data_IF_934491236430
#
_entry.id   IF_934491236430
#
_cell.length_a   1.000
_cell.length_b   1.000
_cell.length_c   1.000
_cell.angle_alpha   90.00
_cell.angle_beta   90.00
_cell.angle_gamma   90.00
#
_symmetry.space_group_name_H-M   'P 1'
#
loop_
_entity.id
_entity.type
_entity.pdbx_description
1 polymer ?
#
# COMPACT_ATOMS: atom_id res chain seq x y z
N UNK A 1 -22.60 15.44 -4.91
CA UNK A 1 -21.17 16.21 -4.28
C UNK A 1 -20.29 16.15 -5.73
N UNK A 2 -18.84 16.09 -6.00
CA UNK A 2 -18.01 16.02 -6.90
C UNK A 2 -17.12 15.45 -6.44
N UNK A 3 -16.69 14.08 -7.19
CA UNK A 3 -15.13 12.94 -6.68
C UNK A 3 -14.22 13.31 -7.40
N UNK A 4 -13.17 13.11 -7.64
CA UNK A 4 -11.89 13.68 -8.02
C UNK A 4 -10.59 12.56 -7.07
N UNK A 5 -10.05 12.20 -8.22
CA UNK A 5 -8.87 11.18 -7.94
C UNK A 5 -7.75 12.13 -7.77
N UNK A 6 -7.30 12.54 -6.40
CA UNK A 6 -5.85 12.86 -6.05
C UNK A 6 -4.61 12.05 -6.34
N UNK A 7 -4.51 10.99 -5.69
CA UNK A 7 -3.20 10.20 -6.37
C UNK A 7 -3.46 8.46 -6.71
N UNK A 8 -3.11 8.46 -7.20
CA UNK A 8 -2.99 6.25 -6.69
C UNK A 8 -1.45 6.19 -6.79
N UNK A 9 -1.69 4.92 -6.14
CA UNK A 9 0.05 4.29 -5.67
C UNK A 9 0.41 3.17 -6.23
N UNK A 10 1.10 2.03 -6.36
CA UNK A 10 1.22 0.48 -6.36
C UNK A 10 0.62 0.44 -4.66
N UNK A 11 0.63 -0.86 -4.44
CA UNK A 11 0.94 -1.67 -3.10
C UNK A 11 2.53 -2.52 -3.37
N UNK A 12 3.05 -2.73 -2.52
CA UNK A 12 4.63 -3.19 -2.83
C UNK A 12 4.76 -4.50 -2.12
N UNK A 13 4.83 -5.80 -2.36
CA UNK A 13 5.08 -6.46 -1.65
C UNK A 13 7.34 -6.12 -1.31
N UNK A 14 7.32 -6.17 0.20
CA UNK A 14 8.89 -5.66 0.44
C UNK A 14 9.11 -7.33 1.49
N UNK A 15 10.91 -7.12 1.02
CA UNK A 15 11.75 -7.83 2.02
C UNK A 15 13.07 -7.57 1.83
N UNK A 16 13.76 -8.41 2.64
CA UNK A 16 15.23 -8.05 2.66
C UNK A 16 15.67 -8.77 1.43
N UNK A 17 16.60 -7.81 1.41
CA UNK A 17 17.62 -8.40 -0.33
C UNK A 17 17.77 -9.90 0.25
N UNK A 18 18.61 -10.67 1.04
CA UNK A 18 18.63 -11.83 1.53
C UNK A 18 17.82 -12.55 1.55
N UNK A 19 16.56 -12.30 1.55
CA UNK A 19 14.96 -13.04 1.67
C UNK A 19 14.09 -13.34 0.36
N UNK A 20 14.58 -12.63 -0.60
CA UNK A 20 13.91 -12.21 -2.07
C UNK A 20 13.63 -13.34 -2.64
N UNK A 21 14.31 -14.72 -2.48
CA UNK A 21 14.40 -15.53 -3.43
C UNK A 21 13.39 -16.66 -2.75
N UNK A 22 13.32 -16.60 -1.25
CA UNK A 22 12.59 -17.60 0.04
C UNK A 22 11.16 -17.76 -0.34
N UNK A 23 10.75 -18.81 -0.48
CA UNK A 23 8.80 -18.66 -0.63
C UNK A 23 8.52 -17.71 0.67
N UNK A 24 7.20 -16.97 0.58
CA UNK A 24 6.51 -15.95 1.56
C UNK A 24 6.08 -17.12 2.22
N UNK A 25 5.43 -18.10 2.15
CA UNK A 25 5.09 -19.27 3.36
C UNK A 25 5.93 -19.62 4.50
N UNK A 26 7.48 -19.30 3.64
CA UNK A 26 8.76 -19.94 4.52
C UNK A 26 9.14 -18.61 5.90
N UNK A 27 8.40 -17.90 5.78
CA UNK A 27 8.82 -16.49 6.62
C UNK A 27 7.67 -15.57 6.99
N UNK A 28 7.94 -14.82 8.12
CA UNK A 28 6.86 -14.43 8.68
C UNK A 28 6.18 -13.04 7.94
N UNK A 29 5.08 -13.01 8.17
CA UNK A 29 4.41 -11.66 7.60
C UNK A 29 4.12 -10.55 8.99
N UNK A 30 4.55 -9.24 8.34
CA UNK A 30 4.68 -8.33 9.38
C UNK A 30 3.31 -7.28 9.18
N UNK A 31 2.21 -7.58 9.56
CA UNK A 31 1.07 -6.58 9.14
C UNK A 31 1.52 -5.50 9.83
N UNK A 32 0.59 -4.35 9.39
CA UNK A 32 0.38 -2.91 10.00
C UNK A 32 -0.83 -2.42 9.93
N UNK A 33 -1.42 -1.24 10.66
CA UNK A 33 -2.74 -0.56 10.66
C UNK A 33 -2.90 -0.19 9.03
N UNK A 34 -4.23 -0.49 8.40
CA UNK A 34 -4.32 0.16 7.23
C UNK A 34 -5.87 0.17 7.29
N UNK A 35 -6.72 1.21 5.96
CA UNK A 35 -8.03 1.21 6.24
C UNK A 35 -8.70 -0.18 5.66
N UNK A 36 -9.64 -0.23 5.80
CA UNK A 36 -10.24 -1.56 6.00
C UNK A 36 -10.58 -2.55 4.52
N UNK A 37 -10.61 -1.54 3.33
CA UNK A 37 -10.75 -1.44 2.01
C UNK A 37 -8.93 -2.05 1.44
N UNK A 38 -7.88 -1.66 2.12
CA UNK A 38 -6.95 -1.70 1.92
C UNK A 38 -6.96 -3.62 2.66
N UNK A 39 -6.99 -3.18 3.74
CA UNK A 39 -6.80 -4.75 4.67
C UNK A 39 -7.38 -5.77 4.08
N UNK A 40 -8.67 -5.75 3.62
CA UNK A 40 -9.61 -6.61 2.50
C UNK A 40 -8.41 -6.81 1.82
N UNK A 41 -7.60 -5.98 0.30
CA UNK A 41 -7.42 -6.52 -0.94
C UNK A 41 -5.81 -6.84 -0.10
N UNK A 42 -5.20 -6.62 0.92
CA UNK A 42 -4.05 -7.09 1.24
C UNK A 42 -4.31 -8.99 1.47
N UNK A 43 -5.49 -8.92 2.02
CA UNK A 43 -5.57 -10.52 2.74
C UNK A 43 -5.91 -11.25 1.19
N UNK A 44 -6.78 -10.87 0.23
CA UNK A 44 -6.86 -11.13 -1.26
C UNK A 44 -5.68 -11.73 -1.47
N UNK A 45 -4.68 -11.00 -1.68
CA UNK A 45 -3.23 -11.13 -2.07
C UNK A 45 -2.42 -12.17 -1.78
N UNK A 46 -2.35 -11.99 -0.38
CA UNK A 46 -1.76 -13.06 0.30
C UNK A 46 -2.95 -14.48 0.48
N UNK A 47 -3.60 -14.70 0.39
CA UNK A 47 -4.28 -15.58 -0.36
C UNK A 47 -3.83 -16.22 -1.75
N UNK A 48 -4.30 -15.62 -2.66
CA UNK A 48 -3.61 -15.95 -3.79
C UNK A 48 -2.08 -16.00 -3.93
N UNK A 49 -1.65 -15.59 -3.12
CA UNK A 49 0.04 -16.15 -3.12
C UNK A 49 -0.33 -17.07 -2.27
N UNK A 50 -0.78 -18.10 -1.50
CA UNK A 50 -0.48 -19.03 -1.14
C UNK A 50 -0.35 -18.68 0.15
N UNK A 51 -0.65 -17.58 1.32
CA UNK A 51 -0.39 -17.22 2.44
C UNK A 51 -2.08 -17.56 3.12
N UNK A 52 -2.26 -18.38 3.80
CA UNK A 52 -3.82 -18.85 3.81
C UNK A 52 -3.92 -18.90 5.75
N UNK A 53 -3.18 -18.95 6.24
CA UNK A 53 -3.96 -18.67 7.62
C UNK A 53 -2.91 -17.51 8.56
N UNK A 54 -3.45 -17.24 9.40
CA UNK A 54 -2.93 -15.75 10.83
C UNK A 54 -2.44 -16.67 11.11
N UNK A 55 -1.79 -17.64 11.33
CA UNK A 55 -0.73 -17.94 12.57
C UNK A 55 0.89 -17.12 12.27
N UNK A 56 1.25 -16.82 13.18
CA UNK A 56 2.81 -16.11 13.18
C UNK A 56 2.51 -15.08 12.50
N UNK A 57 1.41 -14.44 12.34
CA UNK A 57 1.40 -13.13 11.86
C UNK A 57 2.24 -11.97 12.86
N UNK A 58 3.02 -10.96 12.44
CA UNK A 58 3.10 -9.99 13.78
C UNK A 58 2.56 -9.01 13.44
N UNK A 59 2.10 -8.12 14.27
CA UNK A 59 1.25 -6.84 14.05
C UNK A 59 1.97 -5.74 14.29
N UNK A 60 2.68 -4.77 14.09
CA UNK A 60 3.11 -3.28 14.34
C UNK A 60 1.65 -2.59 13.99
N UNK A 61 2.04 -1.12 14.76
CA UNK A 61 0.96 -0.06 14.89
C UNK A 61 1.58 0.47 14.01
N UNK A 62 2.72 0.82 13.29
CA UNK A 62 2.94 2.32 12.16
C UNK A 62 3.79 0.69 11.31
N UNK A 63 3.48 2.24 9.77
CA UNK A 63 4.18 1.53 8.70
C UNK A 63 5.57 1.79 8.69
N UNK A 64 6.45 2.99 9.67
CA UNK A 64 7.27 3.17 9.79
C UNK A 64 8.21 1.97 10.14
N UNK A 65 7.48 1.15 11.65
CA UNK A 65 8.63 0.23 11.98
C UNK A 65 8.28 -1.00 11.38
N UNK A 66 7.36 -1.19 10.67
CA UNK A 66 7.22 -2.32 10.07
C UNK A 66 8.33 -2.34 8.55
N UNK A 67 8.52 -1.71 8.17
CA UNK A 67 9.31 -1.00 7.22
C UNK A 67 10.73 -1.43 7.42
N UNK A 68 10.92 -1.03 8.85
CA UNK A 68 12.16 -0.99 9.46
C UNK A 68 12.52 -2.65 9.75
N UNK A 69 11.78 -3.52 10.27
CA UNK A 69 11.55 -4.57 10.84
C UNK A 69 11.77 -5.43 9.60
N UNK A 70 11.51 -5.47 7.98
CA UNK A 70 11.84 -5.99 7.11
C UNK A 70 12.87 -5.78 6.50
N UNK A 71 13.56 -4.20 6.72
CA UNK A 71 15.01 -4.28 6.33
C UNK A 71 15.87 -4.93 6.61
N UNK A 72 15.53 -5.09 8.23
CA UNK A 72 17.07 -6.04 8.98
C UNK A 72 16.26 -7.81 9.02
N UNK A 73 15.51 -8.30 8.06
CA UNK A 73 15.31 -9.17 7.51
C UNK A 73 14.26 -9.99 8.63
N UNK A 74 13.38 -9.61 9.61
CA UNK A 74 12.66 -10.29 10.30
C UNK A 74 11.59 -11.12 9.49
N UNK A 75 11.23 -9.87 8.30
CA UNK A 75 9.75 -11.17 8.09
C UNK A 75 9.58 -9.99 6.61
N UNK A 76 8.50 -10.18 5.86
CA UNK A 76 8.09 -9.56 4.74
C UNK A 76 6.90 -8.87 4.97
N UNK A 77 6.17 -7.49 4.01
CA UNK A 77 5.34 -6.68 4.29
C UNK A 77 4.33 -6.52 3.02
N UNK A 78 3.54 -5.78 3.05
CA UNK A 78 3.18 -4.98 1.82
C UNK A 78 2.97 -3.85 1.74
N UNK A 79 3.10 -2.72 1.58
CA UNK A 79 3.06 -1.33 1.62
C UNK A 79 2.81 -0.61 0.41
N UNK A 80 2.65 0.84 0.64
CA UNK A 80 2.39 1.51 -0.52
C UNK A 80 3.67 2.04 -0.77
N UNK A 81 3.65 2.26 -2.17
CA UNK A 81 5.14 3.08 -2.93
C UNK A 81 5.77 4.14 -1.57
N UNK A 82 5.04 4.65 -1.56
CA UNK A 82 5.22 6.17 -0.97
C UNK A 82 5.83 5.97 0.12
N UNK A 83 5.64 5.07 1.17
CA UNK A 83 6.31 4.23 2.37
C UNK A 83 7.71 4.04 2.52
N UNK A 84 8.22 4.05 0.95
CA UNK A 84 9.23 3.22 0.75
C UNK A 84 10.60 4.14 0.13
N UNK A 85 10.30 5.19 0.08
CA UNK A 85 11.66 5.79 -0.48
C UNK A 85 13.23 5.80 0.49
N UNK A 86 13.10 5.57 1.70
CA UNK A 86 14.29 4.81 1.97
C UNK A 86 14.86 3.56 2.69
N UNK A 87 13.75 3.14 1.78
CA UNK A 87 13.59 1.45 2.37
C UNK A 87 15.00 0.51 1.18
N UNK A 88 15.67 0.18 2.15
CA UNK A 88 17.05 -0.48 1.48
C UNK A 88 16.63 -1.91 1.26
N UNK A 89 15.87 -2.90 0.53
CA UNK A 89 15.74 -3.91 0.27
C UNK A 89 15.01 -4.07 -0.90
N UNK A 90 14.20 -5.44 -1.02
CA UNK A 90 13.50 -5.93 -2.47
C UNK A 90 12.95 -5.14 -2.41
N UNK A 91 11.88 -4.93 -2.97
CA UNK A 91 10.49 -4.53 -3.38
C UNK A 91 10.26 -4.54 -5.14
N UNK A 92 8.64 -5.36 -4.86
CA UNK A 92 8.04 -5.60 -6.25
C UNK A 92 6.85 -4.91 -5.91
N UNK A 93 6.26 -4.42 -7.09
CA UNK A 93 4.81 -4.03 -7.03
C UNK A 93 3.98 -5.25 -7.30
N UNK A 94 2.79 -5.33 -6.50
CA UNK A 94 2.10 -6.40 -6.63
C UNK A 94 1.33 -6.41 -7.70
N UNK A 95 0.63 -7.36 -7.97
CA UNK A 95 -0.60 -7.36 -8.89
C UNK A 95 -1.31 -8.68 -8.47
N UNK A 96 -2.81 -8.96 -9.47
CA UNK A 96 -3.70 -9.59 -8.34
C UNK A 96 -3.81 -10.69 -9.75
N UNK A 97 -4.36 -12.12 -9.07
CA UNK A 97 -4.46 -13.05 -10.06
C UNK A 97 -4.68 -12.59 -11.74
N UNK A 98 -5.84 -11.84 -11.43
CA UNK A 98 -6.69 -11.51 -12.75
C UNK A 98 -5.43 -10.41 -13.72
N UNK A 99 -4.20 -9.99 -13.18
CA UNK A 99 -3.53 -9.10 -13.83
C UNK A 99 -3.71 -7.96 -13.47
N UNK A 100 -4.62 -7.68 -13.01
CA UNK A 100 -4.58 -6.19 -12.42
C UNK A 100 -3.68 -5.94 -11.46
N UNK A 101 -2.82 -4.34 -11.30
CA UNK A 101 -1.87 -3.95 -10.44
C UNK A 101 -3.00 -3.50 -9.11
N UNK A 102 -2.21 -4.31 -7.78
CA UNK A 102 -2.50 -3.76 -6.86
C UNK A 102 -2.04 -1.87 -6.49
N UNK A 103 -3.15 -1.47 -6.71
CA UNK A 103 -3.11 -0.01 -6.35
C UNK A 103 -3.95 0.50 -5.64
N UNK A 104 -3.60 1.51 -4.35
CA UNK A 104 -4.39 2.17 -3.58
C UNK A 104 -4.67 3.75 -4.00
N UNK A 105 -6.03 3.90 -4.38
CA UNK A 105 -6.56 5.53 -4.64
C UNK A 105 -7.04 6.08 -3.62
N UNK A 106 -6.95 7.46 -3.68
CA UNK A 106 -7.10 8.36 -2.91
C UNK A 106 -8.09 9.48 -3.56
N UNK A 107 -8.97 9.49 -3.08
CA UNK A 107 -10.08 10.74 -3.85
C UNK A 107 -10.25 11.64 -2.46
N UNK A 108 -10.72 12.99 -3.45
CA UNK A 108 -11.43 14.03 -2.40
C UNK A 108 -12.44 13.96 -2.85
N UNK A 109 -13.86 14.50 -2.21
CA UNK A 109 -14.99 14.96 -2.40
C UNK A 109 -15.36 16.17 -1.84
N UNK A 110 -15.51 17.22 -3.08
CA UNK A 110 -16.73 18.25 -3.08
C UNK A 110 -17.88 18.12 -2.67
N UNK A 111 -18.76 18.94 -1.55
CA UNK A 111 -19.36 19.23 -2.02
C UNK A 111 -19.78 20.11 -2.83
N UNK A 112 -20.86 20.18 -3.64
CA UNK A 112 -21.26 21.21 -4.61
C UNK A 112 -20.60 22.52 -4.57
N UNK A 113 -21.91 23.43 -3.25
CA UNK A 113 -21.23 24.53 -2.92
C UNK A 113 -19.62 25.01 -2.32
N UNK A 114 -19.23 23.92 -1.92
CA UNK A 114 -17.48 24.12 -1.41
C UNK A 114 -16.84 23.91 -3.16
N UNK A 115 -17.01 23.15 -4.36
CA UNK A 115 -16.85 23.22 -5.10
C UNK A 115 -16.44 24.68 -6.45
N UNK A 116 -17.24 25.34 -5.61
CA UNK A 116 -17.11 26.95 -6.57
C UNK A 116 -16.63 27.58 -5.55
N UNK A 117 -16.12 27.47 -4.15
CA UNK A 117 -14.86 28.47 -3.66
C UNK A 117 -13.87 28.73 -4.35
N UNK A 118 -13.44 29.86 -4.49
CA UNK A 118 -12.11 29.98 -5.51
C UNK A 118 -10.86 29.07 -4.60
N UNK A 119 -10.61 28.90 -3.31
CA UNK A 119 -9.37 28.13 -3.13
C UNK A 119 -9.61 27.27 -3.42
N UNK A 120 -10.75 26.21 -3.36
CA UNK A 120 -11.04 25.11 -3.88
C UNK A 120 -10.73 24.85 -5.66
N UNK A 121 -11.24 25.78 -6.20
CA UNK A 121 -11.10 25.74 -7.31
C UNK A 121 -9.51 26.08 -8.01
N UNK A 122 -8.70 27.21 -7.29
CA UNK A 122 -7.48 27.12 -7.38
C UNK A 122 -6.59 25.71 -6.96
N UNK A 123 -7.16 24.98 -6.30
CA UNK A 123 -6.64 23.42 -5.40
C UNK A 123 -7.06 22.85 -6.36
N UNK A 124 -8.13 22.45 -7.34
CA UNK A 124 -8.19 21.71 -8.04
C UNK A 124 -7.40 21.43 -9.40
N UNK A 125 -7.17 23.17 -9.76
CA UNK A 125 -6.21 23.44 -11.15
C UNK A 125 -4.97 22.89 -11.04
N UNK A 126 -4.09 23.12 -9.68
CA UNK A 126 -3.12 22.82 -9.46
C UNK A 126 -3.15 21.12 -9.59
N UNK A 127 -3.69 20.47 -9.04
CA UNK A 127 -3.78 19.12 -9.01
C UNK A 127 -3.82 18.42 -10.52
N UNK A 128 -4.44 19.13 -10.95
CA UNK A 128 -4.48 19.07 -12.91
C UNK A 128 -3.44 18.94 -13.49
N UNK A 129 -2.65 20.20 -12.94
CA UNK A 129 -1.27 20.31 -13.42
C UNK A 129 -0.52 19.13 -13.61
N UNK A 130 -0.23 18.09 -12.03
CA UNK A 130 0.71 18.08 -11.77
C UNK A 130 0.61 16.44 -12.19
N UNK A 131 -0.42 16.44 -13.05
CA UNK A 131 -0.84 15.00 -13.35
C UNK A 131 -0.34 14.61 -14.88
#
# INVERSE_FOLDING_TARGET
GTQFLLSQENICFICSEENKDRPISDYLYIDHSSDATISAQMARWRYENGVTNDAGNFVVDNIMACSELVERGLGWALMPEVALDNFKGYVKPCTFENGEPFVRRTYIFCQRDAAALPQVQLFMDMLKKNR
#
